data_IF_233640497143
#
_entry.id   IF_233640497143
#
_cell.length_a   1.000
_cell.length_b   1.000
_cell.length_c   1.000
_cell.angle_alpha   90.00
_cell.angle_beta   90.00
_cell.angle_gamma   90.00
#
_symmetry.space_group_name_H-M   'P 1'
#
loop_
_entity.id
_entity.type
_entity.pdbx_description
1 polymer ?
#
# COMPACT_ATOMS: atom_id res chain seq x y z
N UNK A 1 -28.15 -8.76 13.97
CA UNK A 1 -27.28 -8.62 14.67
C UNK A 1 -26.41 -8.78 12.84
N UNK A 2 -25.28 -7.36 13.36
CA UNK A 2 -24.46 -7.65 11.95
C UNK A 2 -23.53 -8.84 11.69
N UNK A 3 -23.24 -9.33 10.26
CA UNK A 3 -22.72 -10.47 9.95
C UNK A 3 -21.36 -10.54 10.69
N UNK A 4 -20.86 -11.58 10.97
CA UNK A 4 -19.51 -11.45 11.43
C UNK A 4 -18.26 -11.51 9.93
N UNK A 5 -17.23 -10.97 10.42
CA UNK A 5 -16.04 -10.91 9.29
C UNK A 5 -15.09 -11.61 9.39
N UNK A 6 -14.31 -12.47 8.84
CA UNK A 6 -13.02 -13.01 9.14
C UNK A 6 -12.02 -12.61 8.12
N UNK A 7 -10.68 -12.57 7.92
CA UNK A 7 -9.62 -12.74 7.15
C UNK A 7 -9.44 -14.15 6.84
N UNK A 8 -8.88 -14.64 5.90
CA UNK A 8 -8.67 -16.19 5.21
C UNK A 8 -7.51 -16.37 4.10
N UNK A 9 -6.46 -16.25 4.41
CA UNK A 9 -5.42 -16.06 3.66
C UNK A 9 -4.64 -14.77 3.30
N UNK A 10 -3.43 -14.24 3.59
CA UNK A 10 -2.91 -13.23 3.05
C UNK A 10 -2.01 -13.62 2.39
N UNK A 11 -1.20 -12.83 1.72
CA UNK A 11 0.02 -12.57 1.09
C UNK A 11 0.64 -11.12 0.62
N UNK A 12 1.91 -11.09 0.44
CA UNK A 12 2.39 -10.11 -0.49
C UNK A 12 3.46 -10.35 -1.16
N UNK A 13 3.80 -9.23 -2.25
CA UNK A 13 5.20 -9.54 -3.12
C UNK A 13 6.51 -8.69 -2.06
N UNK A 14 7.77 -8.84 -2.06
CA UNK A 14 8.58 -8.71 -1.75
C UNK A 14 8.50 -7.03 -2.19
N UNK A 15 8.68 -6.27 -1.02
CA UNK A 15 8.97 -4.24 -1.65
C UNK A 15 10.46 -4.35 -1.91
N UNK A 16 9.88 -3.51 -3.73
CA UNK A 16 10.78 -2.99 -4.25
C UNK A 16 11.47 -2.18 -3.72
N UNK A 17 12.62 -1.28 -4.06
CA UNK A 17 12.82 -0.18 -3.60
C UNK A 17 12.80 0.88 -5.34
N UNK A 18 12.63 2.21 -4.98
CA UNK A 18 12.16 3.09 -6.11
C UNK A 18 14.00 2.64 -7.30
N UNK A 19 13.21 2.58 -8.55
CA UNK A 19 14.28 2.40 -9.38
C UNK A 19 15.25 0.42 -9.46
N UNK A 20 14.55 -0.26 -8.79
CA UNK A 20 15.16 -1.58 -8.20
C UNK A 20 14.26 -2.80 -8.54
N UNK A 21 14.23 -3.98 -8.28
CA UNK A 21 14.26 -4.86 -8.53
C UNK A 21 12.61 -5.02 -9.74
N UNK A 22 11.85 -4.38 -8.82
CA UNK A 22 10.62 -3.82 -9.16
C UNK A 22 9.91 -3.03 -10.40
N UNK A 23 11.54 -2.17 -11.56
CA UNK A 23 11.14 -1.47 -11.65
C UNK A 23 10.62 -1.44 -12.99
N UNK A 24 10.34 -2.40 -13.88
CA UNK A 24 9.93 -2.76 -14.94
C UNK A 24 8.40 -3.88 -14.31
N UNK A 25 7.70 -3.82 -13.55
CA UNK A 25 6.76 -4.56 -13.82
C UNK A 25 5.84 -3.48 -12.93
N UNK A 26 4.59 -3.72 -13.80
CA UNK A 26 3.47 -2.98 -13.28
C UNK A 26 2.89 -2.94 -12.62
N UNK A 27 1.95 -2.38 -12.04
CA UNK A 27 1.49 -2.63 -10.68
C UNK A 27 0.25 -3.65 -10.71
N UNK A 28 -0.31 -3.53 -11.74
CA UNK A 28 -1.50 -4.87 -12.54
C UNK A 28 -1.00 -6.25 -12.20
N UNK A 29 0.73 -6.81 -12.63
CA UNK A 29 1.42 -7.90 -12.67
C UNK A 29 1.13 -7.87 -10.86
N UNK A 30 2.06 -7.07 -10.41
CA UNK A 30 2.19 -7.45 -8.93
C UNK A 30 1.02 -7.58 -7.92
N UNK A 31 -0.08 -7.14 -8.49
CA UNK A 31 -1.57 -7.48 -8.03
C UNK A 31 -1.97 -8.75 -8.58
N UNK A 32 -1.82 -9.25 -10.10
CA UNK A 32 -2.06 -10.59 -10.62
C UNK A 32 -1.71 -11.17 -9.94
N UNK A 33 -0.12 -11.51 -8.96
CA UNK A 33 0.61 -12.22 -8.69
C UNK A 33 -0.06 -12.46 -7.30
N UNK A 34 -0.92 -11.78 -6.30
CA UNK A 34 -1.32 -11.45 -5.01
C UNK A 34 -2.26 -12.13 -5.30
N UNK A 35 -2.86 -11.90 -5.98
CA UNK A 35 -4.54 -12.50 -6.18
C UNK A 35 -4.74 -13.49 -6.31
N UNK A 36 -3.68 -14.34 -7.20
CA UNK A 36 -3.46 -15.98 -7.55
C UNK A 36 -3.07 -16.53 -6.20
N UNK A 37 -1.91 -15.76 -5.43
CA UNK A 37 -1.72 -16.55 -4.36
C UNK A 37 -2.16 -16.43 -3.64
N UNK A 38 -3.18 -15.52 -3.43
CA UNK A 38 -4.18 -15.41 -2.12
C UNK A 38 -5.47 -16.78 -2.55
N UNK A 39 -5.88 -16.90 -3.61
CA UNK A 39 -6.51 -17.35 -4.17
C UNK A 39 -6.20 -19.26 -3.76
N UNK A 40 -4.91 -19.58 -4.05
CA UNK A 40 -4.49 -20.98 -4.37
C UNK A 40 -4.33 -20.91 -2.58
N UNK A 41 -3.83 -20.16 -1.55
CA UNK A 41 -3.61 -20.41 -0.27
C UNK A 41 -5.11 -20.38 0.29
N UNK A 42 -5.97 -19.89 -0.25
CA UNK A 42 -7.07 -20.24 0.65
C UNK A 42 -8.13 -21.23 0.51
N UNK A 43 -7.70 -22.25 -0.89
CA UNK A 43 -8.48 -23.11 -1.41
C UNK A 43 -9.86 -22.36 -2.24
N UNK A 44 -10.11 -20.88 -2.59
CA UNK A 44 -10.76 -20.53 -3.17
C UNK A 44 -10.76 -20.45 -4.83
N UNK A 45 -11.77 -21.06 -5.60
CA UNK A 45 -11.84 -20.87 -6.57
C UNK A 45 -12.57 -19.20 -6.80
N UNK A 46 -11.84 -18.80 -7.93
CA UNK A 46 -12.46 -17.94 -8.97
C UNK A 46 -13.81 -17.24 -8.67
N UNK A 47 -14.40 -18.20 -9.38
CA UNK A 47 -16.02 -18.33 -9.37
C UNK A 47 -16.70 -17.91 -8.43
N UNK A 48 -16.08 -18.36 -6.75
CA UNK A 48 -16.87 -17.86 -5.59
C UNK A 48 -16.53 -16.34 -4.78
N UNK A 49 -15.97 -15.47 -5.52
CA UNK A 49 -15.94 -14.50 -4.91
C UNK A 49 -17.04 -13.79 -5.62
N UNK A 50 -17.43 -12.70 -4.76
CA UNK A 50 -18.57 -11.83 -5.26
C UNK A 50 -17.72 -10.52 -5.73
N UNK A 51 -16.91 -10.03 -5.08
CA UNK A 51 -16.42 -8.75 -5.64
C UNK A 51 -14.79 -8.85 -5.48
N UNK A 52 -14.19 -7.72 -6.01
CA UNK A 52 -12.57 -7.52 -5.77
C UNK A 52 -12.51 -6.34 -6.00
N UNK A 53 -11.75 -5.81 -4.56
CA UNK A 53 -11.39 -4.49 -4.28
C UNK A 53 -9.49 -4.01 -4.18
N UNK A 54 -9.49 -3.37 -5.15
CA UNK A 54 -8.14 -2.85 -4.66
C UNK A 54 -7.42 -1.52 -4.39
N UNK A 55 -6.53 -1.20 -3.71
CA UNK A 55 -6.13 0.32 -4.10
C UNK A 55 -5.06 0.22 -4.97
N UNK A 56 -4.86 1.57 -5.74
CA UNK A 56 -3.93 1.83 -6.41
C UNK A 56 -3.62 3.70 -6.36
N UNK A 57 -3.03 4.18 -6.46
CA UNK A 57 -2.98 5.38 -5.56
C UNK A 57 -2.49 5.99 -7.38
N UNK A 58 -1.32 5.28 -8.35
CA UNK A 58 -0.83 6.31 -9.36
C UNK A 58 -1.48 5.01 -10.50
N UNK A 59 -2.75 6.00 -10.89
CA UNK A 59 -3.43 5.39 -11.76
C UNK A 59 -2.83 5.48 -13.66
N UNK A 60 -2.41 6.92 -13.62
CA UNK A 60 -2.15 7.88 -14.44
C UNK A 60 -1.55 6.63 -15.67
N UNK A 61 -2.01 6.77 -16.66
CA UNK A 61 -1.54 5.70 -18.12
C UNK A 61 -1.64 4.57 -17.61
N UNK A 62 -2.40 3.90 -16.67
CA UNK A 62 -1.88 2.17 -16.78
C UNK A 62 -3.53 1.77 -17.31
N UNK A 63 -4.52 1.97 -17.79
CA UNK A 63 -5.53 1.91 -18.42
C UNK A 63 -6.52 1.90 -17.75
N UNK A 64 -7.79 1.43 -18.53
CA UNK A 64 -9.12 1.15 -17.69
C UNK A 64 -9.08 0.62 -16.32
N UNK A 65 -9.36 0.42 -15.03
CA UNK A 65 -9.75 0.29 -13.99
C UNK A 65 -8.32 -1.05 -13.74
N UNK A 66 -7.59 -0.87 -12.69
CA UNK A 66 -6.19 -1.73 -12.90
C UNK A 66 -6.74 -2.61 -11.38
N UNK A 67 -7.07 -2.90 -10.77
CA UNK A 67 -8.37 -4.05 -10.02
C UNK A 67 -8.78 -4.68 -10.95
N UNK A 68 -9.56 -4.37 -11.93
CA UNK A 68 -9.70 -5.23 -12.89
C UNK A 68 -9.11 -5.99 -13.98
N UNK A 69 -8.06 -5.45 -14.57
CA UNK A 69 -7.10 -5.85 -15.38
C UNK A 69 -6.43 -7.00 -14.48
N UNK A 70 -5.84 -6.33 -13.05
CA UNK A 70 -5.39 -7.65 -12.28
C UNK A 70 -6.18 -8.66 -11.97
N UNK A 71 -7.15 -8.70 -11.65
CA UNK A 71 -8.19 -9.73 -11.28
C UNK A 71 -8.43 -10.65 -12.40
N UNK A 72 -8.33 -9.63 -13.91
CA UNK A 72 -9.18 -11.23 -15.11
C UNK A 72 -7.12 -11.76 -15.44
N UNK A 73 -6.33 -10.83 -15.32
CA UNK A 73 -5.00 -11.45 -15.45
C UNK A 73 -4.45 -12.75 -14.54
N UNK A 74 -5.30 -12.84 -13.12
CA UNK A 74 -5.10 -13.61 -12.12
C UNK A 74 -5.92 -14.06 -12.48
N UNK A 75 -7.28 -14.81 -13.53
CA UNK A 75 -8.22 -15.84 -13.70
C UNK A 75 -8.94 -15.47 -13.35
N UNK A 76 -9.39 -14.57 -12.40
CA UNK A 76 -10.76 -14.46 -11.93
C UNK A 76 -11.54 -14.52 -13.06
N UNK A 77 -12.91 -15.20 -12.75
CA UNK A 77 -14.29 -14.94 -14.05
C UNK A 77 -14.32 -13.49 -14.30
N UNK A 78 -14.81 -13.22 -15.61
CA UNK A 78 -15.38 -12.11 -16.29
C UNK A 78 -16.78 -11.08 -15.80
N UNK A 79 -17.55 -12.17 -14.76
CA UNK A 79 -18.70 -12.08 -14.13
C UNK A 79 -18.43 -11.49 -12.76
N UNK A 80 -17.46 -10.97 -11.70
CA UNK A 80 -16.63 -11.16 -10.73
C UNK A 80 -16.61 -9.69 -10.63
N UNK A 81 -17.14 -8.46 -10.35
CA UNK A 81 -17.17 -7.01 -10.32
C UNK A 81 -15.47 -6.90 -9.81
N UNK A 82 -15.02 -5.91 -10.57
CA UNK A 82 -14.23 -5.55 -9.60
C UNK A 82 -13.69 -3.86 -10.12
N UNK A 83 -13.50 -3.35 -8.41
CA UNK A 83 -12.92 -2.08 -8.78
C UNK A 83 -11.57 -1.35 -8.10
N UNK A 84 -11.21 -0.32 -8.62
CA UNK A 84 -10.04 0.64 -8.07
C UNK A 84 -10.24 1.48 -7.08
N UNK A 85 -9.73 1.82 -6.10
CA UNK A 85 -9.79 2.62 -5.04
C UNK A 85 -8.43 3.74 -4.73
N UNK A 86 -9.14 4.81 -4.52
CA UNK A 86 -7.80 5.86 -4.31
C UNK A 86 -8.13 6.39 -2.86
N UNK A 87 -7.44 6.09 -1.92
CA UNK A 87 -7.50 6.99 -0.27
C UNK A 87 -6.01 6.88 -0.39
N UNK A 88 -5.06 7.48 -1.42
CA UNK A 88 -3.45 7.57 -1.08
C UNK A 88 -3.30 6.68 -0.49
N UNK A 89 -1.71 6.48 0.39
CA UNK A 89 -1.59 5.68 1.66
C UNK A 89 -2.74 4.43 2.26
N UNK A 90 -3.57 5.02 2.11
CA UNK A 90 -5.18 4.75 3.37
C UNK A 90 -5.26 3.55 2.16
N UNK A 91 -5.48 3.41 0.79
CA UNK A 91 -6.14 2.47 -0.25
C UNK A 91 -5.94 1.42 0.29
N UNK A 92 -5.13 0.46 -0.09
CA UNK A 92 -4.99 -0.95 0.57
C UNK A 92 -5.90 -1.35 2.12
N UNK A 93 -5.41 -0.94 2.83
CA UNK A 93 -6.50 -1.13 3.85
C UNK A 93 -7.98 -0.99 3.74
N UNK A 94 -8.27 0.58 3.35
CA UNK A 94 -9.75 1.08 2.78
C UNK A 94 -10.11 0.10 2.38
N UNK A 95 -9.79 -0.89 1.67
CA UNK A 95 -10.30 -1.72 0.44
C UNK A 95 -11.11 -2.69 1.40
N UNK A 96 -9.80 -3.76 2.76
CA UNK A 96 -10.40 -4.16 3.38
C UNK A 96 -11.37 -3.96 4.15
N UNK A 97 -11.37 -2.97 4.72
CA UNK A 97 -12.43 -2.67 5.41
C UNK A 97 -13.85 -2.09 4.93
N UNK A 98 -13.98 -1.60 3.37
CA UNK A 98 -14.86 -1.98 2.74
C UNK A 98 -15.57 -2.97 2.23
N UNK A 99 -14.69 -4.27 1.78
CA UNK A 99 -15.06 -5.51 1.65
C UNK A 99 -16.14 -6.02 3.04
N UNK A 100 -15.29 -5.54 4.48
CA UNK A 100 -16.37 -5.84 5.56
C UNK A 100 -17.32 -5.23 5.77
N UNK A 101 -17.68 -3.85 5.01
CA UNK A 101 -19.06 -3.04 4.90
C UNK A 101 -20.16 -4.04 4.00
N UNK A 102 -19.69 -4.39 2.81
CA UNK A 102 -20.48 -4.55 2.06
C UNK A 102 -20.80 -6.25 2.23
N UNK A 103 -20.30 -7.07 3.19
CA UNK A 103 -20.30 -8.11 3.43
C UNK A 103 -21.06 -8.11 4.92
N UNK A 104 -21.57 -7.06 5.78
CA UNK A 104 -22.07 -6.84 6.68
C UNK A 104 -23.38 -5.97 6.64
N UNK A 105 -23.73 -5.29 5.12
CA UNK A 105 -24.33 -5.38 4.56
C UNK A 105 -25.57 -5.82 3.80
N UNK A 106 -24.80 -7.23 3.76
CA UNK A 106 -25.25 -8.61 3.19
C UNK A 106 -25.68 -8.59 1.82
N UNK A 107 -24.57 -7.85 1.21
CA UNK A 107 -24.51 -7.93 -0.33
C UNK A 107 -23.42 -8.57 -1.02
N UNK A 108 -22.61 -9.22 -0.18
CA UNK A 108 -21.53 -10.33 -0.79
C UNK A 108 -21.46 -11.03 0.36
N UNK A 109 -20.45 -12.21 0.23
CA UNK A 109 -19.85 -13.33 1.31
C UNK A 109 -18.42 -13.52 1.26
N UNK A 110 -17.59 -12.92 -0.12
CA UNK A 110 -16.35 -13.57 -0.15
C UNK A 110 -16.11 -12.25 -0.98
N UNK A 111 -14.76 -11.36 -0.37
CA UNK A 111 -14.64 -10.66 -0.89
C UNK A 111 -12.92 -10.52 -1.33
N UNK A 112 -12.02 -10.20 -2.37
CA UNK A 112 -10.81 -10.27 -2.68
C UNK A 112 -10.65 -8.35 -2.16
N UNK A 113 -9.83 -8.36 -1.25
CA UNK A 113 -9.08 -7.07 -0.91
C UNK A 113 -7.50 -6.74 -0.81
N UNK A 114 -6.92 -5.81 -1.28
CA UNK A 114 -5.95 -5.54 -0.92
C UNK A 114 -5.06 -4.15 -1.61
N UNK A 115 -4.27 -4.03 -2.13
CA UNK A 115 -3.86 -2.95 -3.12
C UNK A 115 -2.28 -2.97 -3.93
N UNK A 116 -2.27 -1.91 -4.55
CA UNK A 116 -0.72 -2.48 -5.78
C UNK A 116 -0.46 -1.77 -5.97
N UNK A 117 0.73 -1.00 -5.98
CA UNK A 117 1.64 0.02 -6.14
C UNK A 117 2.51 -0.37 -7.23
N UNK A 118 3.11 0.63 -7.83
CA UNK A 118 4.81 0.60 -8.54
C UNK A 118 4.68 2.32 -9.13
N UNK A 119 5.76 2.87 -8.32
CA UNK A 119 5.58 4.02 -7.75
C UNK A 119 7.27 4.04 -9.14
N UNK A 120 7.77 3.52 -9.67
CA UNK A 120 8.84 3.41 -10.17
C UNK A 120 8.56 3.61 -11.91
N UNK A 121 6.85 3.13 -12.01
CA UNK A 121 6.73 3.02 -13.13
C UNK A 121 5.77 3.87 -13.39
N UNK A 122 5.55 5.21 -12.67
CA UNK A 122 4.52 6.14 -12.55
C UNK A 122 5.09 7.30 -13.96
N UNK A 123 4.35 7.42 -14.96
CA UNK A 123 4.68 8.34 -15.96
C UNK A 123 4.97 9.98 -15.81
N UNK A 124 5.72 10.46 -16.55
CA UNK A 124 5.39 12.20 -16.58
C UNK A 124 3.97 12.46 -17.18
N UNK A 125 3.97 13.33 -17.16
CA UNK A 125 2.68 14.16 -17.95
C UNK A 125 2.68 15.57 -18.44
N UNK A 126 1.72 15.85 -19.04
CA UNK A 126 2.41 17.19 -20.33
C UNK A 126 0.99 17.56 -20.23
N UNK A 127 0.39 18.50 -19.14
CA UNK A 127 -1.31 18.43 -18.93
C UNK A 127 -2.02 19.81 -20.64
N UNK A 128 -1.13 20.60 -20.91
CA UNK A 128 -1.69 21.16 -21.29
C UNK A 128 -1.60 20.55 -23.20
N UNK A 129 -0.71 19.52 -23.31
CA UNK A 129 -0.51 18.91 -24.63
C UNK A 129 -1.93 18.61 -25.44
N UNK A 130 -2.99 18.05 -24.45
CA UNK A 130 -4.53 18.40 -25.54
C UNK A 130 -4.93 19.33 -26.76
N UNK A 131 -4.33 20.31 -26.05
CA UNK A 131 -5.27 21.29 -26.98
C UNK A 131 -4.16 22.56 -27.15
N UNK A 132 -2.88 21.90 -26.96
CA UNK A 132 -1.21 22.86 -26.97
C UNK A 132 -1.29 23.84 -26.43
N UNK A 133 0.32 24.35 -26.31
CA UNK A 133 0.80 25.50 -24.91
C UNK A 133 0.48 26.89 -25.94
N UNK A 134 0.15 26.54 -27.43
CA UNK A 134 0.19 27.75 -27.81
C UNK A 134 1.99 28.40 -28.10
N UNK A 135 2.26 29.03 -27.32
CA UNK A 135 3.77 29.13 -27.47
C UNK A 135 4.37 29.44 -26.03
N UNK A 136 5.63 29.59 -26.31
CA UNK A 136 6.61 29.62 -24.36
C UNK A 136 6.77 28.06 -23.89
N UNK A 137 7.46 27.73 -22.49
CA UNK A 137 7.82 26.55 -22.21
C UNK A 137 6.86 26.31 -21.76
N UNK A 138 6.66 24.62 -21.30
CA UNK A 138 5.62 23.91 -20.80
C UNK A 138 6.37 23.09 -19.32
N UNK A 139 5.79 22.23 -18.10
CA UNK A 139 6.20 21.46 -17.61
C UNK A 139 5.74 19.73 -17.96
N UNK A 140 7.21 19.23 -17.39
CA UNK A 140 6.79 17.86 -17.33
C UNK A 140 6.50 17.55 -16.04
N UNK A 141 5.41 17.31 -15.95
CA UNK A 141 4.39 16.90 -14.43
C UNK A 141 5.19 15.52 -14.00
N UNK A 142 5.79 15.33 -12.98
CA UNK A 142 5.75 14.20 -12.34
C UNK A 142 4.88 13.38 -11.45
N UNK A 143 4.10 12.61 -12.46
CA UNK A 143 2.88 11.77 -11.90
C UNK A 143 2.89 11.49 -10.34
N UNK A 144 4.25 10.42 -9.86
CA UNK A 144 4.45 10.04 -8.77
C UNK A 144 4.65 11.42 -7.93
N UNK A 145 5.08 12.35 -7.95
CA UNK A 145 4.98 13.63 -7.04
C UNK A 145 3.88 14.57 -7.42
N UNK A 146 3.53 14.09 -8.14
CA UNK A 146 2.18 15.53 -8.50
C UNK A 146 0.66 14.64 -8.06
N UNK A 147 0.38 12.89 -8.05
CA UNK A 147 -0.78 12.40 -7.27
C UNK A 147 -0.62 11.37 -6.54
N UNK A 148 0.98 11.34 -5.46
CA UNK A 148 0.89 10.65 -4.75
C UNK A 148 1.84 11.35 -3.39
N UNK A 149 2.76 11.97 -3.89
CA UNK A 149 3.17 12.97 -2.96
C UNK A 149 3.31 14.38 -2.77
N UNK A 150 2.26 14.93 -3.39
CA UNK A 150 2.30 16.74 -3.38
C UNK A 150 0.85 16.94 -2.55
N UNK A 151 1.25 18.08 -1.52
CA UNK A 151 -0.39 18.30 -0.94
C UNK A 151 -1.11 19.27 -1.47
N UNK A 152 -2.26 19.38 -1.67
CA UNK A 152 -2.95 19.69 -3.01
C UNK A 152 -3.32 21.04 -2.42
N UNK A 153 -3.22 21.41 -0.94
CA UNK A 153 -4.21 22.71 -0.55
C UNK A 153 -3.13 23.50 -0.19
N UNK A 154 -1.73 22.99 0.47
CA UNK A 154 -0.50 23.86 0.81
C UNK A 154 0.28 24.17 -0.42
N UNK A 155 0.46 23.47 -0.99
CA UNK A 155 1.49 23.69 -2.34
C UNK A 155 2.68 23.09 -2.08
N UNK A 156 2.57 21.81 -1.43
CA UNK A 156 4.57 21.16 -0.79
C UNK A 156 3.99 19.63 -0.92
N UNK A 157 5.71 19.60 -0.66
CA UNK A 157 5.76 17.80 -0.59
C UNK A 157 5.28 17.07 0.83
N UNK A 158 4.98 15.90 0.52
CA UNK A 158 4.37 15.21 2.01
C UNK A 158 5.54 15.18 3.31
N UNK A 159 7.04 15.33 2.88
CA UNK A 159 7.94 15.51 3.72
C UNK A 159 7.58 17.16 4.70
N UNK A 160 7.65 17.96 4.25
CA UNK A 160 7.10 18.93 4.40
C UNK A 160 5.83 19.18 6.01
N UNK A 161 4.87 18.16 5.70
CA UNK A 161 3.61 17.61 6.77
C UNK A 161 4.72 16.95 8.22
N UNK A 162 5.66 16.08 7.46
CA UNK A 162 6.01 15.39 8.53
C UNK A 162 7.51 17.01 9.43
N UNK A 163 7.86 17.71 8.85
CA UNK A 163 8.18 18.44 9.51
C UNK A 163 7.20 19.45 10.33
N UNK A 164 5.90 19.47 10.16
CA UNK A 164 5.01 20.30 10.73
C UNK A 164 4.49 20.00 11.65
N UNK A 165 4.58 18.55 11.40
CA UNK A 165 3.86 17.82 12.80
C UNK A 165 5.73 17.55 14.27
N UNK A 166 6.93 17.39 13.58
CA UNK A 166 7.77 17.29 14.15
C UNK A 166 8.39 18.58 14.70
N UNK A 167 7.55 19.76 14.89
CA UNK A 167 8.17 20.83 15.17
C UNK A 167 6.17 21.17 16.02
N UNK A 168 5.52 20.70 15.95
CA UNK A 168 4.02 21.15 16.91
C UNK A 168 4.15 19.78 17.96
N UNK A 169 4.63 18.62 17.65
CA UNK A 169 4.83 17.70 18.91
C UNK A 169 6.78 17.83 19.64
N UNK A 170 6.82 19.11 19.02
CA UNK A 170 8.84 19.17 19.69
C UNK A 170 9.64 17.68 18.99
N UNK A 171 9.37 16.94 18.31
CA UNK A 171 9.46 15.42 18.03
C UNK A 171 11.19 16.05 17.80
N UNK A 172 12.44 15.35 17.92
CA UNK A 172 13.69 15.89 17.64
C UNK A 172 14.29 15.19 16.74
N UNK A 173 15.44 15.54 15.63
CA UNK A 173 15.94 15.12 15.09
C UNK A 173 16.45 13.83 15.69
N UNK A 174 16.87 13.73 16.53
CA UNK A 174 17.40 12.77 17.48
C UNK A 174 16.25 11.28 17.85
N UNK A 175 15.28 11.51 17.72
CA UNK A 175 14.67 11.06 18.49
C UNK A 175 13.42 10.17 17.09
N UNK A 176 13.66 11.11 15.93
CA UNK A 176 13.14 10.89 14.51
C UNK A 176 14.50 9.67 13.63
N UNK A 177 15.88 9.50 14.20
CA UNK A 177 16.84 8.82 13.69
C UNK A 177 16.74 7.46 14.50
N UNK A 178 16.78 7.59 15.92
CA UNK A 178 16.46 6.42 16.75
C UNK A 178 15.29 5.60 16.64
N UNK A 179 13.98 6.10 16.26
CA UNK A 179 13.21 5.36 15.61
C UNK A 179 13.36 4.85 13.75
N UNK A 180 14.08 5.38 13.45
CA UNK A 180 14.89 5.52 12.14
C UNK A 180 15.34 3.97 11.99
N UNK A 181 16.60 4.06 12.82
CA UNK A 181 17.55 3.02 13.24
C UNK A 181 17.09 1.74 13.74
N UNK A 182 16.20 1.84 14.78
CA UNK A 182 15.57 0.61 15.47
C UNK A 182 14.55 -0.07 14.60
N UNK A 183 13.96 0.92 13.56
CA UNK A 183 12.82 0.42 12.41
C UNK A 183 13.97 -0.87 11.64
N UNK A 184 14.93 -0.05 11.17
CA UNK A 184 15.94 -0.96 10.10
C UNK A 184 16.59 -2.21 10.82
N UNK A 185 16.96 -2.48 12.38
CA UNK A 185 17.56 -3.50 13.30
C UNK A 185 16.37 -4.67 12.65
N UNK A 186 15.06 -4.09 13.50
CA UNK A 186 13.84 -5.09 13.18
C UNK A 186 13.76 -5.67 12.12
N UNK A 187 13.68 -4.46 10.98
CA UNK A 187 13.84 -5.25 9.59
C UNK A 187 14.53 -6.23 9.17
N UNK A 188 16.10 -6.26 9.62
CA UNK A 188 16.84 -6.71 9.64
C UNK A 188 16.98 -8.27 10.42
N UNK A 189 16.53 -8.06 11.62
CA UNK A 189 16.24 -9.25 12.09
C UNK A 189 14.91 -10.26 12.01
N UNK A 190 13.99 -9.67 10.84
CA UNK A 190 12.78 -10.94 10.46
C UNK A 190 12.96 -10.74 9.55
N UNK A 191 13.61 -10.01 8.26
CA UNK A 191 14.25 -11.30 7.40
C UNK A 191 15.36 -11.94 7.77
N UNK A 192 16.41 -11.49 8.71
CA UNK A 192 17.41 -13.01 9.30
C UNK A 192 16.73 -13.91 9.76
N UNK A 193 15.86 -13.96 10.83
CA UNK A 193 14.94 -15.10 11.20
C UNK A 193 13.79 -15.84 10.17
N UNK A 194 13.84 -15.03 9.05
CA UNK A 194 12.42 -15.71 8.17
C UNK A 194 11.24 -15.25 8.61
N UNK A 195 10.90 -14.48 9.40
CA UNK A 195 9.53 -13.65 9.88
C UNK A 195 8.61 -14.04 8.59
N UNK A 196 9.27 -13.08 7.51
CA UNK A 196 8.48 -12.74 6.15
C UNK A 196 8.00 -13.79 5.45
N UNK A 197 8.78 -14.96 5.44
CA UNK A 197 8.87 -15.90 4.47
C UNK A 197 7.16 -16.81 4.44
N UNK A 198 6.62 -16.72 5.48
CA UNK A 198 5.15 -17.22 5.07
C UNK A 198 4.20 -16.13 4.35
N UNK A 199 4.59 -14.72 4.66
CA UNK A 199 3.70 -13.73 3.58
C UNK A 199 4.32 -13.31 2.42
N UNK A 200 5.73 -13.78 2.19
CA UNK A 200 5.84 -13.31 0.56
C UNK A 200 5.86 -14.34 -0.19
N UNK A 201 5.14 -13.57 -1.52
CA UNK A 201 4.96 -14.47 -2.63
C UNK A 201 6.05 -13.96 -3.60
N UNK A 202 7.25 -14.64 -3.85
CA UNK A 202 8.39 -14.59 -4.58
C UNK A 202 7.83 -14.24 -6.53
N UNK A 203 8.01 -12.89 -6.86
CA UNK A 203 8.39 -12.13 -8.12
C UNK A 203 9.28 -13.34 -9.12
N UNK A 204 8.76 -13.23 -10.06
CA UNK A 204 9.83 -14.26 -11.50
C UNK A 204 10.05 -13.09 -12.19
N UNK A 205 10.93 -12.72 -12.57
CA UNK A 205 11.13 -11.07 -13.34
C UNK A 205 11.93 -11.97 -14.85
N UNK A 206 11.08 -11.42 -15.51
CA UNK A 206 11.94 -12.62 -16.57
C UNK A 206 12.76 -11.67 -17.33
N UNK A 207 13.94 -12.07 -17.83
CA UNK A 207 14.89 -11.14 -18.39
C UNK A 207 15.41 -12.14 -19.62
N UNK A 208 16.47 -11.28 -20.58
CA UNK A 208 16.90 -11.85 -21.35
C UNK A 208 17.74 -12.79 -21.41
N UNK A 209 18.44 -12.81 -20.42
CA UNK A 209 19.68 -13.39 -19.91
C UNK A 209 19.07 -14.72 -18.63
N UNK A 210 17.72 -15.01 -18.86
CA UNK A 210 17.12 -15.60 -17.85
C UNK A 210 16.55 -15.09 -16.92
N UNK A 211 15.48 -15.96 -15.97
CA UNK A 211 14.17 -15.55 -14.78
C UNK A 211 15.51 -15.44 -13.76
N UNK A 212 14.93 -14.11 -13.46
CA UNK A 212 15.17 -13.91 -11.68
C UNK A 212 14.23 -14.06 -10.94
N UNK A 213 14.88 -14.28 -9.98
CA UNK A 213 13.34 -14.48 -8.25
C UNK A 213 14.04 -13.63 -7.44
N UNK A 214 12.54 -12.65 -7.22
CA UNK A 214 13.20 -11.98 -6.42
C UNK A 214 12.03 -11.67 -5.42
N UNK A 215 12.55 -12.47 -4.04
CA UNK A 215 11.65 -13.13 -2.79
C UNK A 215 12.15 -11.89 -1.79
N UNK A 216 12.53 -11.19 -1.50
CA UNK A 216 13.21 -10.31 -0.30
C UNK A 216 12.89 -9.17 -0.48
N UNK A 217 12.63 -8.39 0.82
CA UNK A 217 12.58 -6.77 0.88
C UNK A 217 14.22 -6.35 0.71
N UNK A 218 14.09 -5.67 -0.37
CA UNK A 218 15.32 -4.58 -0.76
C UNK A 218 15.64 -3.41 -0.16
N UNK A 219 14.44 -2.94 0.34
CA UNK A 219 14.66 -1.39 0.99
C UNK A 219 15.18 -1.23 2.31
N UNK A 220 15.16 -2.35 3.18
CA UNK A 220 15.98 -2.56 4.31
C UNK A 220 17.57 -2.19 4.35
N UNK A 221 18.06 -1.55 5.30
CA UNK A 221 19.26 -1.01 4.82
C UNK A 221 20.29 -1.57 6.52
N UNK A 222 21.58 -2.08 6.10
CA UNK A 222 22.17 -2.28 7.69
C UNK A 222 23.19 -0.53 7.42
N UNK A 223 22.65 -0.31 8.69
CA UNK A 223 23.42 1.31 8.92
C UNK A 223 23.70 1.60 10.46
N UNK A 224 24.03 2.76 11.13
CA UNK A 224 24.57 2.96 12.12
C UNK A 224 23.65 4.69 12.47
N UNK A 225 23.72 4.94 14.26
CA UNK A 225 23.08 6.03 14.39
C UNK A 225 24.30 7.24 13.84
N UNK A 226 25.77 7.38 14.11
CA UNK A 226 26.51 7.85 13.22
C UNK A 226 26.38 8.56 11.78
N UNK A 227 26.01 7.53 10.76
CA UNK A 227 25.60 7.72 10.07
C UNK A 227 24.35 8.17 9.58
N UNK A 228 23.12 8.02 10.51
CA UNK A 228 22.14 8.43 10.27
C UNK A 228 21.97 10.13 10.27
N UNK A 229 22.53 10.25 11.39
CA UNK A 229 22.99 11.72 11.92
C UNK A 229 23.46 12.70 11.24
N UNK A 230 24.48 12.20 10.05
CA UNK A 230 25.07 12.17 8.88
C UNK A 230 24.16 12.95 7.94
N UNK A 231 22.93 12.49 7.96
CA UNK A 231 22.02 12.70 6.64
C UNK A 231 21.78 13.91 6.89
N UNK A 232 21.85 14.83 5.66
CA UNK A 232 21.18 16.15 5.22
C UNK A 232 19.44 16.32 5.24
N UNK A 233 18.82 17.09 5.74
CA UNK A 233 17.74 17.10 5.75
C UNK A 233 17.10 17.07 4.29
N UNK A 234 16.01 16.60 4.07
CA UNK A 234 15.42 16.20 2.66
C UNK A 234 14.17 17.39 1.83
N UNK A 235 13.75 18.05 3.23
CA UNK A 235 12.26 18.96 2.06
C UNK A 235 12.26 20.14 2.80
N UNK A 236 13.16 20.69 3.81
CA UNK A 236 13.49 21.89 3.74
C UNK A 236 14.60 22.43 4.94
N UNK A 237 15.64 23.56 4.60
CA UNK A 237 16.73 23.86 5.30
C UNK A 237 16.65 23.51 6.80
N UNK A 238 17.25 23.18 7.39
CA UNK A 238 17.94 22.99 8.50
C UNK A 238 16.32 22.75 9.09
N UNK A 239 15.64 21.45 8.32
CA UNK A 239 15.01 20.37 8.94
C UNK A 239 15.53 18.96 9.65
N UNK A 240 14.10 18.52 10.19
CA UNK A 240 14.47 17.03 11.00
C UNK A 240 14.40 16.05 10.07
N UNK A 241 13.88 16.14 8.98
CA UNK A 241 13.63 15.11 8.40
C UNK A 241 14.66 14.49 7.08
N UNK A 242 14.97 13.38 7.18
CA UNK A 242 16.03 13.19 6.36
C UNK A 242 15.75 11.67 5.44
N UNK A 243 16.31 11.48 4.57
CA UNK A 243 16.28 10.18 3.81
C UNK A 243 16.52 8.84 4.67
N UNK A 244 16.94 9.10 5.93
CA UNK A 244 17.05 7.80 7.01
C UNK A 244 16.23 7.46 8.32
N UNK A 245 15.00 8.67 8.11
CA UNK A 245 13.86 8.86 8.94
C UNK A 245 12.49 8.85 8.41
N UNK A 246 12.75 8.80 7.04
CA UNK A 246 11.35 8.73 6.44
C UNK A 246 11.58 7.28 5.46
N UNK A 247 10.11 6.71 4.89
CA UNK A 247 9.91 5.97 3.86
C UNK A 247 10.84 6.24 2.94
N UNK A 248 10.71 5.38 1.81
CA UNK A 248 10.96 5.73 0.62
C UNK A 248 9.85 5.62 -0.10
N UNK A 249 10.30 5.46 -1.75
CA UNK A 249 9.87 5.27 -2.80
C UNK A 249 10.21 3.86 -3.05
N UNK A 250 8.67 2.77 -3.17
CA UNK A 250 8.24 1.69 -3.03
C UNK A 250 7.58 1.07 -4.45
N UNK A 251 7.89 -0.38 -4.57
CA UNK A 251 6.92 -1.16 -5.32
C UNK A 251 6.73 -2.23 -4.94
N UNK A 252 5.40 -2.79 -4.94
CA UNK A 252 4.45 -3.89 -4.04
C UNK A 252 2.70 -3.85 -4.32
N UNK A 253 2.71 -5.32 -3.64
CA UNK A 253 1.14 -5.30 -3.74
C UNK A 253 1.00 -6.49 -2.64
N UNK A 254 -0.32 -6.25 -1.85
CA UNK A 254 -0.65 -6.99 -0.85
C UNK A 254 -2.19 -7.78 -1.32
N UNK A 255 -2.45 -9.05 -0.82
CA UNK A 255 -3.99 -9.32 -0.67
C UNK A 255 -4.56 -9.77 0.52
N UNK A 256 -5.38 -9.62 0.55
CA UNK A 256 -6.17 -11.11 2.03
C UNK A 256 -7.71 -10.76 1.85
N UNK A 257 -8.17 -12.30 1.77
CA UNK A 257 -9.65 -12.89 1.46
C UNK A 257 -10.20 -12.29 2.89
N UNK A 258 -11.42 -11.86 2.45
CA UNK A 258 -12.49 -11.20 3.37
C UNK A 258 -13.52 -11.90 3.24
N UNK A 259 -14.43 -12.70 4.19
CA UNK A 259 -15.22 -13.85 4.11
C UNK A 259 -15.96 -13.47 5.11
N UNK A 260 -17.39 -13.84 5.05
CA UNK A 260 -18.06 -13.60 6.38
C UNK A 260 -18.08 -15.02 7.09
N UNK A 261 -18.20 -14.80 8.55
CA UNK A 261 -18.35 -15.94 9.15
C UNK A 261 -18.88 -17.21 8.96
N UNK A 262 -19.91 -17.33 8.35
CA UNK A 262 -21.23 -18.41 8.10
C UNK A 262 -20.34 -18.56 6.85
N UNK A 263 -19.72 -18.08 5.86
CA UNK A 263 -19.26 -18.67 4.72
C UNK A 263 -18.21 -19.66 4.79
N UNK A 264 -17.42 -18.79 5.94
CA UNK A 264 -16.27 -19.32 5.93
C UNK A 264 -16.35 -20.98 7.40
N UNK A 265 -16.98 -21.19 7.21
CA UNK A 265 -17.79 -22.35 8.70
C UNK A 265 -18.41 -23.14 7.22
N UNK A 266 -19.06 -22.65 5.96
CA UNK A 266 -19.82 -23.48 5.14
C UNK A 266 -18.93 -23.85 4.32
N UNK A 267 -17.60 -23.58 4.06
CA UNK A 267 -16.55 -24.11 3.22
C UNK A 267 -15.29 -24.80 3.98
N UNK A 268 -15.60 -24.54 5.16
CA UNK A 268 -14.27 -25.23 6.35
C UNK A 268 -12.80 -24.62 6.09
N UNK A 269 -13.62 -23.16 5.80
CA UNK A 269 -11.88 -22.34 6.19
C UNK A 269 -11.56 -22.25 7.20
N UNK A 270 -10.38 -21.91 7.18
CA UNK A 270 -9.53 -21.36 8.54
C UNK A 270 -9.23 -19.80 8.77
N UNK A 271 -10.10 -19.01 9.35
CA UNK A 271 -9.42 -18.07 9.47
C UNK A 271 -8.55 -17.37 10.32
N UNK A 272 -7.89 -16.44 9.82
CA UNK A 272 -6.78 -16.15 10.46
C UNK A 272 -6.69 -14.80 11.86
N UNK A 273 -8.10 -14.25 11.25
CA UNK A 273 -8.38 -13.19 12.43
C UNK A 273 -9.73 -12.59 12.07
N UNK A 274 -10.19 -11.83 13.02
CA UNK A 274 -11.31 -11.31 12.92
C UNK A 274 -11.36 -9.86 12.80
N UNK A 275 -12.45 -9.32 11.83
CA UNK A 275 -12.45 -7.86 11.92
C UNK A 275 -13.56 -7.35 13.04
N UNK A 276 -12.75 -6.84 13.78
CA UNK A 276 -13.19 -6.61 15.16
C UNK A 276 -14.22 -4.97 14.72
N UNK A 277 -13.45 -4.07 14.31
CA UNK A 277 -14.05 -2.81 14.22
C UNK A 277 -12.87 -2.31 13.16
N UNK A 278 -13.24 -1.43 12.46
CA UNK A 278 -12.39 -0.51 11.32
C UNK A 278 -12.78 1.12 11.73
N UNK A 279 -12.65 2.10 11.86
CA UNK A 279 -12.71 3.80 10.97
C UNK A 279 -11.76 4.54 10.35
N UNK A 280 -12.12 5.47 10.11
CA UNK A 280 -11.43 6.54 9.13
C UNK A 280 -11.33 7.80 10.32
N UNK A 281 -10.15 8.69 9.91
CA UNK A 281 -10.16 10.15 10.70
C UNK A 281 -9.63 10.78 9.66
N UNK A 282 -10.26 12.26 9.44
CA UNK A 282 -9.81 13.29 9.21
C UNK A 282 -9.14 13.96 9.95
N UNK A 283 -7.67 15.16 9.45
CA UNK A 283 -7.24 15.84 10.08
C UNK A 283 -6.75 17.14 9.17
N UNK A 284 -6.22 18.04 9.93
CA UNK A 284 -5.32 19.02 8.54
C UNK A 284 -4.59 18.97 7.74
N UNK A 285 -4.80 18.65 6.68
CA UNK A 285 -4.10 18.18 5.38
C UNK A 285 -2.35 18.57 5.83
N UNK A 286 -1.90 19.60 6.40
CA UNK A 286 -0.86 20.14 6.58
C UNK A 286 -0.05 19.48 7.40
N UNK A 287 -0.75 18.57 8.44
CA UNK A 287 -0.47 17.52 9.54
C UNK A 287 -0.79 16.08 9.84
N UNK A 288 -1.05 16.06 8.40
CA UNK A 288 -1.63 14.57 7.83
C UNK A 288 -1.26 13.61 8.64
N UNK A 289 -0.01 13.76 8.46
CA UNK A 289 0.77 12.51 9.61
C UNK A 289 0.14 11.51 10.80
N UNK A 290 -0.72 13.26 11.65
CA UNK A 290 -1.11 12.56 12.67
C UNK A 290 -2.77 11.43 12.52
N UNK A 291 -3.35 11.81 11.17
CA UNK A 291 -4.53 11.05 10.85
C UNK A 291 -4.80 9.90 11.68
N UNK A 292 -3.64 8.65 11.83
CA UNK A 292 -3.85 7.35 12.86
C UNK A 292 -4.76 7.93 13.96
N UNK A 293 -4.20 9.27 14.55
CA UNK A 293 -4.51 8.91 16.31
C UNK A 293 -6.39 9.10 16.35
N UNK A 294 -7.19 10.15 15.55
CA UNK A 294 -8.20 10.27 15.55
C UNK A 294 -9.10 8.32 14.47
N UNK A 295 -8.00 8.19 13.56
CA UNK A 295 -8.89 6.77 13.12
C UNK A 295 -8.72 5.83 14.60
N UNK A 296 -7.62 5.79 15.33
CA UNK A 296 -7.22 4.10 16.16
C UNK A 296 -8.34 4.51 17.29
N UNK A 297 -8.53 6.22 17.82
CA UNK A 297 -9.54 6.14 19.06
C UNK A 297 -10.80 6.20 18.48
N UNK A 298 -10.98 6.04 17.01
CA UNK A 298 -12.56 5.74 16.47
C UNK A 298 -12.46 3.91 16.62
N UNK A 299 -11.45 3.50 16.14
CA UNK A 299 -11.81 2.08 16.27
C UNK A 299 -11.50 1.48 17.51
N UNK A 300 -11.31 1.67 18.24
CA UNK A 300 -10.96 1.23 19.67
C UNK A 300 -12.12 1.36 20.33
N UNK A 301 -12.92 2.61 20.66
CA UNK A 301 -13.95 3.14 20.64
C UNK A 301 -15.14 1.91 20.33
N UNK A 302 -15.06 1.73 18.76
CA UNK A 302 -16.40 1.12 18.26
C UNK A 302 -16.46 -0.09 18.56
N UNK A 303 -14.81 -0.75 19.01
CA UNK A 303 -14.77 -2.25 19.22
C UNK A 303 -14.82 -2.76 20.93
N UNK A 304 -15.05 -1.61 21.90
CA UNK A 304 -15.21 -1.42 23.32
C UNK A 304 -13.78 -1.82 24.08
N UNK A 305 -12.11 -1.50 22.91
CA UNK A 305 -11.34 -1.54 23.11
C UNK A 305 -10.64 -0.42 23.99
N UNK A 306 -9.35 -0.48 24.72
CA UNK A 306 -8.51 0.49 25.20
C UNK A 306 -7.26 -0.15 25.04
#
# INVERSE_FOLDING_TARGET
MSREVVLVGACRTPIGTFGGALKDQPAVELGRIVMEEVLKRSGIAGEMLDEVIFGCVLQAAQGQNVCRQAAIHAGIPNEVPAFTLNKVCGSGLRAVSLAAQIIRAGDADIILAGGMENMSYAPYAVEKARYGYRMNNGTLVDCMIKDGLWEAFNDYHMGITAENVAAQWNISREDQDEFGFRSQERAAEAIASGRFKDEIVPVVIKGKKGDTVFDTDEHPRRTTLEKMAGLKPAFKKDGTVTAGNASGINDGAAAVLVVSKEKADELGLRPMARVVSYASGGVDPSIMGVGPIPATKKALAKAGLT
#
